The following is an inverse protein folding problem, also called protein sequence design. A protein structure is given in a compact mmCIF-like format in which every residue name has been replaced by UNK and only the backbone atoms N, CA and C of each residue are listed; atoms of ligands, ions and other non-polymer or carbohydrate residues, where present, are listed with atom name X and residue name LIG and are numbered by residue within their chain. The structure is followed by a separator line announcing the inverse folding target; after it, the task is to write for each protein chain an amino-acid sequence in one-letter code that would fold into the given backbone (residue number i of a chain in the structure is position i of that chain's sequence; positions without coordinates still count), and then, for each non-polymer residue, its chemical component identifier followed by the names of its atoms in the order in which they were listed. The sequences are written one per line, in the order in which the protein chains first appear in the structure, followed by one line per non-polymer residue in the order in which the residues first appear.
data_IF_045481408058
#
_entry.id   IF_045481408058
#
_cell.length_a   1.000
_cell.length_b   1.000
_cell.length_c   1.000
_cell.angle_alpha   90.00
_cell.angle_beta   90.00
_cell.angle_gamma   90.00
#
_symmetry.space_group_name_H-M   'P 1'
#
loop_
_entity.id
_entity.type
_entity.pdbx_description
1 polymer ?
#
# COMPACT_ATOMS: atom_id res chain seq x y z
N UNK A 1 -6.91 -14.47 42.16
CA UNK A 1 -6.54 -14.03 40.98
C UNK A 1 -6.27 -12.64 40.68
N UNK A 2 -4.87 -11.76 40.73
CA UNK A 2 -4.63 -10.64 40.60
C UNK A 2 -4.93 -10.41 39.10
N UNK A 3 -5.51 -9.50 38.66
CA UNK A 3 -5.65 -9.24 37.28
C UNK A 3 -4.64 -8.24 37.00
N UNK A 4 -3.83 -8.89 35.91
CA UNK A 4 -2.60 -8.53 35.16
C UNK A 4 -2.61 -7.32 34.70
N UNK A 5 -2.01 -5.91 35.00
CA UNK A 5 -2.66 -4.61 34.21
C UNK A 5 -1.24 -4.05 33.74
N UNK A 6 -0.42 -4.08 33.19
CA UNK A 6 0.66 -2.80 32.44
C UNK A 6 0.62 -1.80 32.59
N UNK A 7 1.01 -0.80 32.87
CA UNK A 7 0.97 0.61 32.61
C UNK A 7 1.40 0.88 31.47
N UNK A 8 1.16 1.75 30.94
CA UNK A 8 1.77 2.62 29.06
C UNK A 8 3.62 2.71 29.46
N UNK A 9 3.94 3.12 30.48
CA UNK A 9 5.40 3.42 30.80
C UNK A 9 5.95 1.56 31.07
N UNK A 10 5.46 0.72 30.95
CA UNK A 10 5.83 -0.87 31.08
C UNK A 10 6.07 -1.12 29.54
N UNK A 11 5.05 -0.83 28.48
CA UNK A 11 4.62 -0.85 27.71
C UNK A 11 5.65 -1.10 26.70
N UNK A 12 5.54 0.84 26.69
CA UNK A 12 6.76 1.51 25.95
C UNK A 12 7.60 1.15 26.38
N UNK A 13 8.36 0.99 27.56
CA UNK A 13 9.72 0.26 27.60
C UNK A 13 10.04 -0.85 26.85
N UNK A 14 8.91 -1.83 27.06
CA UNK A 14 9.13 -3.29 26.80
C UNK A 14 9.24 -3.49 25.07
N UNK A 15 8.55 -2.49 24.64
CA UNK A 15 8.31 -1.90 23.01
C UNK A 15 10.07 -1.75 22.19
N UNK A 16 10.26 -0.67 23.65
CA UNK A 16 11.48 -0.12 22.96
C UNK A 16 12.52 -0.88 23.49
N UNK A 17 12.33 -2.20 24.37
CA UNK A 17 13.80 -3.00 24.26
C UNK A 17 13.61 -3.91 23.02
N UNK A 18 12.56 -4.79 22.74
CA UNK A 18 12.19 -5.37 21.85
C UNK A 18 12.89 -4.26 20.21
N UNK A 19 12.60 -3.01 20.10
CA UNK A 19 12.30 -2.62 19.00
C UNK A 19 14.00 -2.23 18.80
N UNK A 20 14.34 -1.33 19.70
CA UNK A 20 16.03 -0.98 19.71
C UNK A 20 16.91 -1.95 20.47
N UNK A 21 16.78 -2.84 20.97
CA UNK A 21 18.02 -3.72 21.80
C UNK A 21 18.05 -2.61 22.95
N UNK A 22 17.43 -1.38 23.46
CA UNK A 22 18.23 -0.86 24.28
C UNK A 22 18.98 0.07 24.04
N UNK A 23 18.85 0.59 22.54
CA UNK A 23 19.95 1.43 21.67
C UNK A 23 19.29 2.66 21.95
N UNK A 24 19.56 3.90 22.87
CA UNK A 24 18.98 4.72 22.85
C UNK A 24 19.27 5.92 21.93
N UNK A 25 20.49 5.82 21.05
CA UNK A 25 20.65 6.52 19.72
C UNK A 25 19.76 6.37 18.59
N UNK A 26 19.71 4.80 18.42
CA UNK A 26 18.75 5.00 17.34
C UNK A 26 17.71 5.05 17.70
N UNK A 27 16.83 5.30 18.99
CA UNK A 27 15.33 5.48 19.38
C UNK A 27 15.36 6.93 19.28
N UNK A 28 16.41 7.90 19.97
CA UNK A 28 16.46 9.66 19.53
C UNK A 28 16.27 10.04 18.23
N UNK A 29 17.14 9.52 16.99
CA UNK A 29 17.21 9.48 15.72
C UNK A 29 15.75 9.23 15.59
N UNK A 30 15.34 7.98 15.67
CA UNK A 30 13.74 8.07 15.04
C UNK A 30 12.82 9.00 15.56
N UNK A 31 12.89 9.51 16.84
CA UNK A 31 11.35 10.23 17.80
C UNK A 31 11.82 11.57 16.95
N UNK A 32 13.32 11.87 16.35
CA UNK A 32 13.51 13.18 15.79
C UNK A 32 12.68 13.18 14.66
N UNK A 33 12.63 11.88 13.77
CA UNK A 33 11.85 11.92 12.42
C UNK A 33 10.44 11.89 13.02
N UNK A 34 9.92 12.13 13.58
CA UNK A 34 8.39 12.23 14.31
C UNK A 34 7.67 13.18 15.26
N UNK A 35 9.01 14.10 15.13
CA UNK A 35 8.92 15.19 16.16
C UNK A 35 8.13 15.02 17.83
N UNK A 36 8.85 13.99 17.98
CA UNK A 36 8.58 13.60 19.44
C UNK A 36 9.65 13.87 19.97
N UNK A 37 9.51 14.76 21.33
CA UNK A 37 10.56 15.29 21.81
C UNK A 37 10.84 14.03 22.93
N UNK A 38 12.24 13.84 22.42
CA UNK A 38 13.12 12.34 23.86
C UNK A 38 12.63 12.76 24.96
N UNK A 39 12.94 13.93 25.88
CA UNK A 39 12.57 14.07 27.25
C UNK A 39 10.97 13.53 27.36
N UNK A 40 9.84 14.11 26.46
CA UNK A 40 8.43 13.39 26.42
C UNK A 40 8.41 11.84 26.18
N UNK A 41 9.04 11.14 25.77
CA UNK A 41 9.10 9.83 25.27
C UNK A 41 9.53 8.98 26.96
N UNK A 42 11.05 9.70 26.80
CA UNK A 42 11.12 8.82 28.18
C UNK A 42 10.40 9.64 29.77
N UNK A 43 9.88 10.50 29.70
CA UNK A 43 9.08 10.76 30.64
C UNK A 43 7.30 9.37 30.70
N UNK A 44 7.09 9.54 29.56
CA UNK A 44 5.92 8.32 29.40
C UNK A 44 6.11 6.93 29.75
N UNK A 45 7.59 6.45 29.07
CA UNK A 45 8.22 5.33 30.03
C UNK A 45 7.99 5.17 31.87
N UNK A 46 8.17 5.98 31.88
CA UNK A 46 8.12 6.20 33.53
C UNK A 46 6.05 6.58 34.03
N UNK A 47 5.62 6.91 33.19
CA UNK A 47 4.29 7.18 33.80
C UNK A 47 3.67 5.68 34.18
N UNK A 48 2.69 5.93 35.42
CA UNK A 48 1.74 4.73 35.86
C UNK A 48 0.51 4.77 35.81
N UNK A 49 0.13 5.30 34.24
CA UNK A 49 -0.96 5.57 33.77
C UNK A 49 -0.96 4.65 33.09
N UNK A 50 -2.62 4.22 32.98
CA UNK A 50 -2.96 2.94 32.84
C UNK A 50 -3.67 3.49 31.25
N UNK A 51 -3.51 4.29 30.80
CA UNK A 51 -4.39 5.21 29.46
C UNK A 51 -3.97 6.79 29.72
N UNK A 52 -3.75 6.91 28.06
CA UNK A 52 -3.68 8.54 27.30
C UNK A 52 -4.19 8.59 26.74
N UNK A 53 -4.52 9.83 26.59
CA UNK A 53 -5.56 10.44 25.78
C UNK A 53 -5.97 9.66 23.87
N UNK A 54 -6.65 8.91 23.96
CA UNK A 54 -6.11 7.94 22.43
C UNK A 54 -5.44 8.51 21.18
N UNK A 55 -6.07 9.85 21.00
CA UNK A 55 -4.63 10.64 20.42
C UNK A 55 -3.17 10.36 20.65
N UNK A 56 -2.65 9.93 21.61
CA UNK A 56 -1.25 9.57 22.18
C UNK A 56 -0.87 8.61 21.92
N UNK A 57 -2.20 7.94 22.57
CA UNK A 57 -1.86 5.90 22.14
C UNK A 57 -1.77 5.95 21.24
N UNK A 58 -2.25 6.73 19.87
CA UNK A 58 -2.54 6.26 18.24
C UNK A 58 -0.95 7.16 17.67
N UNK A 59 -0.69 7.98 18.14
CA UNK A 59 0.69 8.70 17.77
C UNK A 59 1.91 7.72 18.63
N UNK A 60 1.72 7.14 19.73
CA UNK A 60 3.17 6.12 20.31
C UNK A 60 3.06 5.04 19.61
N UNK A 61 2.18 4.39 19.38
CA UNK A 61 2.01 3.26 18.60
C UNK A 61 1.94 3.28 16.95
N UNK A 62 1.84 4.21 16.58
CA UNK A 62 2.46 4.52 14.78
C UNK A 62 3.21 4.64 15.04
N UNK A 63 4.15 5.53 15.92
CA UNK A 63 5.77 5.63 15.77
C UNK A 63 6.16 4.03 15.85
N UNK A 64 6.05 3.27 16.27
CA UNK A 64 6.60 1.87 16.19
C UNK A 64 5.74 1.08 15.01
N UNK A 65 5.19 1.49 14.24
CA UNK A 65 4.32 0.76 13.15
C UNK A 65 3.60 -0.15 14.07
N UNK A 66 3.23 -0.18 14.95
CA UNK A 66 1.91 -0.78 15.78
C UNK A 66 0.77 -0.66 15.80
N UNK A 67 -0.19 -1.46 15.59
CA UNK A 67 -1.87 -1.35 15.28
C UNK A 67 -2.19 -0.86 16.67
N UNK A 68 -2.99 0.72 16.87
CA UNK A 68 -3.48 0.95 17.65
C UNK A 68 -4.53 -0.14 18.85
N UNK A 69 -5.18 -0.96 17.93
CA UNK A 69 -6.07 -1.84 18.49
C UNK A 69 -5.43 -2.96 19.66
N UNK A 70 -3.27 -3.21 19.16
CA UNK A 70 -2.99 -3.90 20.25
C UNK A 70 -3.04 -3.61 21.79
N UNK A 71 -3.22 -2.21 21.71
CA UNK A 71 -2.96 -1.80 23.44
C UNK A 71 -3.72 -1.94 24.12
N UNK A 72 -5.02 -2.51 23.85
CA UNK A 72 -5.77 -3.38 25.14
C UNK A 72 -5.30 -5.08 25.63
N UNK A 73 -4.50 -5.39 24.51
CA UNK A 73 -4.36 -7.04 24.93
C UNK A 73 -2.63 -6.63 25.10
N UNK A 74 -2.00 -5.81 24.58
CA UNK A 74 -0.72 -5.66 25.96
C UNK A 74 -0.90 -5.53 27.00
N UNK A 75 -2.16 -4.51 27.67
CA UNK A 75 -2.11 -4.24 28.80
C UNK A 75 -2.75 -5.01 29.76
N UNK A 76 -3.11 -6.51 29.18
CA UNK A 76 -4.01 -7.49 29.63
C UNK A 76 -3.31 -8.86 29.81
N UNK A 77 -1.32 -8.60 29.17
CA UNK A 77 -0.82 -9.58 29.07
C UNK A 77 -0.47 -10.69 29.87
N UNK A 78 -0.71 -11.73 30.33
CA UNK A 78 -0.24 -12.35 31.61
C UNK A 78 1.42 -12.25 31.25
N UNK A 79 1.43 -12.39 30.36
CA UNK A 79 3.57 -11.78 30.18
C UNK A 79 3.71 -10.42 29.06
N UNK A 80 4.17 -9.69 29.32
CA UNK A 80 3.68 -8.87 28.57
C UNK A 80 5.40 -8.59 27.41
N UNK A 81 5.89 -9.31 27.96
CA UNK A 81 7.28 -9.25 26.87
C UNK A 81 7.11 -10.20 25.59
N UNK A 82 6.44 -11.29 25.93
CA UNK A 82 5.93 -11.92 25.38
C UNK A 82 4.73 -11.37 24.36
N UNK A 83 3.81 -10.73 24.43
CA UNK A 83 3.04 -10.18 24.13
C UNK A 83 3.28 -9.07 23.42
N UNK A 84 4.39 -8.72 23.78
CA UNK A 84 5.22 -7.09 22.26
C UNK A 84 5.96 -7.94 21.15
N UNK A 85 6.98 -9.01 21.46
CA UNK A 85 7.23 -9.86 20.32
C UNK A 85 6.38 -10.37 19.37
N UNK A 86 5.62 -11.15 20.20
CA UNK A 86 4.72 -11.59 19.27
C UNK A 86 3.87 -10.53 18.39
N UNK A 87 3.75 -9.42 19.03
CA UNK A 87 3.16 -7.89 18.18
C UNK A 87 3.68 -7.80 16.97
N UNK A 88 5.17 -7.23 17.34
CA UNK A 88 6.56 -7.16 16.40
C UNK A 88 6.40 -8.24 15.66
N UNK A 89 6.35 -9.44 15.56
CA UNK A 89 6.74 -10.80 14.33
C UNK A 89 5.38 -10.67 13.54
N UNK A 90 4.09 -10.36 14.08
CA UNK A 90 3.02 -10.38 13.37
C UNK A 90 3.35 -9.21 12.32
N UNK A 91 3.75 -7.57 12.92
CA UNK A 91 4.10 -7.02 11.89
C UNK A 91 5.20 -6.98 11.10
N UNK A 92 6.47 -7.69 11.16
CA UNK A 92 7.45 -8.35 10.31
C UNK A 92 6.49 -9.16 9.21
N UNK A 93 5.63 -10.17 9.94
CA UNK A 93 5.54 -10.91 8.86
C UNK A 93 4.21 -10.42 7.58
N UNK A 94 3.59 -9.47 8.22
CA UNK A 94 2.63 -8.35 7.46
C UNK A 94 3.43 -7.52 6.35
N UNK A 95 4.77 -7.21 6.60
CA UNK A 95 5.78 -6.20 5.83
C UNK A 95 6.43 -7.33 4.97
N UNK A 96 6.60 -8.34 5.35
CA UNK A 96 7.20 -9.43 4.44
C UNK A 96 6.22 -10.33 3.74
N UNK A 97 5.01 -10.21 4.07
CA UNK A 97 3.95 -10.19 3.06
C UNK A 97 3.48 -9.36 1.83
N UNK A 98 3.65 -8.35 2.60
CA UNK A 98 3.25 -6.96 1.55
C UNK A 98 4.75 -7.17 0.46
N UNK A 99 5.41 -7.22 0.91
CA UNK A 99 6.96 -6.93 -0.03
C UNK A 99 6.84 -7.96 -1.06
N UNK A 100 6.61 -9.17 -0.45
CA UNK A 100 6.60 -10.60 -1.46
C UNK A 100 5.34 -10.51 -2.45
N UNK A 101 4.03 -9.77 -2.33
CA UNK A 101 3.06 -9.37 -3.00
C UNK A 101 3.52 -8.55 -4.35
N UNK A 102 4.75 -7.46 -4.08
CA UNK A 102 5.22 -6.64 -4.62
C UNK A 102 5.97 -7.33 -5.69
N UNK A 103 6.55 -8.45 -5.12
CA UNK A 103 7.39 -8.92 -6.02
C UNK A 103 6.83 -10.06 -6.65
N UNK A 104 5.61 -10.48 -6.77
CA UNK A 104 5.05 -11.62 -7.48
C UNK A 104 5.33 -11.25 -8.79
N UNK A 105 5.69 -12.48 -9.71
CA UNK A 105 6.29 -12.90 -11.04
C UNK A 105 5.10 -12.57 -11.83
N UNK A 106 4.24 -11.59 -11.93
CA UNK A 106 2.95 -11.76 -13.14
C UNK A 106 3.96 -12.16 -14.64
N UNK A 107 2.85 -13.48 -15.29
CA UNK A 107 3.06 -13.41 -16.28
C UNK A 107 2.81 -11.87 -17.28
N UNK A 108 3.56 -11.59 -18.29
CA UNK A 108 3.77 -10.67 -19.31
C UNK A 108 1.96 -10.40 -19.56
N UNK A 109 1.23 -9.49 -19.25
CA UNK A 109 -0.27 -9.09 -19.52
C UNK A 109 -0.29 -8.97 -21.39
N UNK A 110 0.29 -8.64 -22.35
CA UNK A 110 0.58 -8.55 -23.31
C UNK A 110 0.83 -9.46 -24.38
N UNK A 111 1.14 -10.76 -23.68
CA UNK A 111 1.47 -11.73 -24.28
C UNK A 111 0.43 -12.74 -23.90
N UNK A 112 -0.11 -12.76 -22.99
CA UNK A 112 -1.00 -13.54 -22.43
C UNK A 112 -2.61 -13.37 -23.22
N UNK A 113 -2.74 -11.89 -23.43
CA UNK A 113 -3.89 -11.16 -24.16
C UNK A 113 -3.83 -11.72 -25.35
N UNK A 114 -2.72 -11.95 -26.00
CA UNK A 114 -2.75 -12.56 -27.36
C UNK A 114 -3.68 -13.75 -27.61
N UNK A 115 -3.43 -14.12 -26.58
CA UNK A 115 -4.44 -15.77 -26.75
C UNK A 115 -5.71 -15.95 -26.06
N UNK A 116 -6.56 -15.00 -25.90
CA UNK A 116 -7.72 -14.90 -25.57
C UNK A 116 -8.34 -13.77 -26.71
N UNK A 117 -9.62 -14.55 -27.20
CA UNK A 117 -10.17 -13.65 -28.27
C UNK A 117 -10.83 -12.39 -27.09
N UNK A 118 -11.23 -11.52 -27.42
CA UNK A 118 -11.95 -10.40 -26.53
C UNK A 118 -12.76 -10.34 -26.80
N UNK A 119 -13.70 -10.89 -26.14
CA UNK A 119 -14.97 -11.36 -26.41
C UNK A 119 -16.30 -9.33 -26.55
N UNK A 120 -15.07 -8.90 -26.33
CA UNK A 120 -15.70 -7.11 -26.39
C UNK A 120 -14.86 -5.94 -26.61
N UNK A 121 -14.29 -6.15 -28.55
CA UNK A 121 -13.91 -5.30 -28.70
C UNK A 121 -15.13 -4.52 -28.97
N UNK A 122 -15.74 -3.49 -28.83
CA UNK A 122 -17.20 -2.87 -29.21
C UNK A 122 -16.98 -1.98 -30.66
N UNK A 123 -15.62 -1.90 -30.95
CA UNK A 123 -14.96 -1.48 -31.98
C UNK A 123 -14.45 -2.00 -32.92
N UNK A 124 -14.84 -2.32 -34.00
CA UNK A 124 -13.86 -3.68 -34.80
C UNK A 124 -12.69 -3.19 -35.64
N UNK A 125 -12.61 -1.51 -36.00
CA UNK A 125 -11.47 -0.72 -35.93
C UNK A 125 -10.81 -0.69 -35.69
N UNK A 126 -11.00 -1.04 -34.37
CA UNK A 126 -9.92 -0.31 -32.97
C UNK A 126 -8.69 -1.42 -33.01
N UNK A 127 -7.76 -0.64 -33.37
CA UNK A 127 -6.17 -1.53 -32.88
C UNK A 127 -5.81 -2.02 -31.54
N UNK A 128 -6.43 -1.14 -30.90
CA UNK A 128 -6.21 -1.24 -28.91
C UNK A 128 -7.01 -1.44 -28.18
N UNK A 129 -7.67 -2.08 -27.46
CA UNK A 129 -8.72 -2.27 -26.30
C UNK A 129 -8.67 -1.41 -25.36
N UNK A 130 -9.43 -1.10 -24.22
CA UNK A 130 -9.34 0.05 -23.50
C UNK A 130 -8.33 -0.95 -22.23
N UNK A 131 -8.01 -2.64 -22.28
CA UNK A 131 -7.44 -3.07 -21.54
C UNK A 131 -5.87 -3.12 -21.67
N UNK A 132 -5.45 -3.24 -23.18
CA UNK A 132 -4.59 -3.10 -23.72
C UNK A 132 -3.96 -0.91 -23.22
N UNK A 133 -4.56 -0.10 -23.23
CA UNK A 133 -4.32 1.32 -22.85
C UNK A 133 -4.14 1.23 -21.24
N UNK A 134 -5.07 0.36 -20.55
CA UNK A 134 -4.48 0.33 -18.89
C UNK A 134 -3.06 -0.33 -19.10
N UNK A 135 -2.70 -1.47 -19.45
CA UNK A 135 -1.57 -1.91 -19.51
C UNK A 135 -0.66 -1.22 -19.97
N UNK A 136 -0.84 -0.21 -21.18
CA UNK A 136 -0.02 0.68 -21.33
C UNK A 136 0.19 1.87 -20.48
N UNK A 137 -0.31 2.16 -19.87
CA UNK A 137 -0.17 3.31 -18.51
C UNK A 137 0.44 2.75 -17.30
N UNK A 138 0.64 0.99 -16.98
CA UNK A 138 1.08 0.67 -16.01
C UNK A 138 2.40 0.72 -16.27
N UNK A 139 2.33 -0.21 -17.28
CA UNK A 139 4.22 -0.81 -17.72
C UNK A 139 4.92 0.45 -18.22
N UNK A 140 4.07 1.10 -19.19
CA UNK A 140 4.88 2.34 -19.99
C UNK A 140 5.60 3.59 -19.20
N UNK A 141 4.04 3.94 -18.99
CA UNK A 141 4.18 5.22 -18.01
C UNK A 141 4.45 5.29 -16.39
N UNK A 142 3.27 5.00 -15.87
CA UNK A 142 3.93 4.07 -14.38
C UNK A 142 4.87 3.63 -14.11
N UNK A 143 5.26 2.33 -14.46
CA UNK A 143 6.58 1.32 -14.31
C UNK A 143 6.00 0.99 -13.00
N UNK A 144 4.98 0.25 -12.76
CA UNK A 144 4.36 0.00 -11.82
C UNK A 144 3.83 -1.23 -11.51
N UNK A 145 4.40 -2.50 -10.32
CA UNK A 145 3.65 -3.89 -10.71
C UNK A 145 2.25 -3.84 -10.60
N UNK A 146 1.65 -5.06 -10.85
CA UNK A 146 0.07 -5.16 -11.20
C UNK A 146 -0.81 -4.86 -9.68
N UNK A 147 0.05 -5.02 -8.67
CA UNK A 147 -0.54 -5.24 -6.70
C UNK A 147 -0.58 -3.57 -6.64
N UNK A 148 0.16 -2.75 -7.45
CA UNK A 148 -0.09 -1.38 -6.55
C UNK A 148 -1.04 -0.68 -7.91
N UNK A 149 -1.68 -1.27 -9.00
CA UNK A 149 -3.18 -1.09 -9.95
C UNK A 149 -3.92 -1.50 -8.73
N UNK A 150 -4.15 -2.50 -8.98
CA UNK A 150 -4.89 -3.58 -8.18
C UNK A 150 -5.17 -2.89 -6.97
N UNK A 151 -4.33 -2.64 -5.66
CA UNK A 151 -4.82 -1.54 -4.65
C UNK A 151 -5.53 -0.43 -4.97
N UNK A 152 -4.92 0.41 -5.82
CA UNK A 152 -5.20 1.68 -6.41
C UNK A 152 -7.13 1.60 -6.59
N UNK A 153 -7.35 0.55 -7.32
CA UNK A 153 -8.94 0.38 -7.68
C UNK A 153 -9.97 -0.79 -6.63
N UNK A 154 -9.04 -1.27 -5.63
CA UNK A 154 -9.62 -1.65 -4.34
C UNK A 154 -9.76 -3.28 -5.07
N UNK A 155 -8.97 -3.61 -5.44
CA UNK A 155 -9.62 -4.97 -6.84
C UNK A 155 -8.16 -6.20 -6.21
N UNK A 156 -8.72 -7.55 -5.58
CA UNK A 156 -7.51 -8.51 -5.94
C UNK A 156 -6.60 -8.41 -7.02
N UNK A 157 -5.29 -8.93 -7.00
CA UNK A 157 -4.27 -8.62 -7.65
C UNK A 157 -4.75 -9.41 -9.17
N UNK A 158 -5.15 -10.60 -9.06
CA UNK A 158 -5.32 -11.37 -10.17
C UNK A 158 -6.65 -10.84 -10.76
N UNK A 159 -7.38 -10.39 -10.66
CA UNK A 159 -8.56 -10.01 -11.02
C UNK A 159 -8.26 -8.78 -11.94
N UNK A 160 -7.21 -7.86 -11.16
CA UNK A 160 -6.86 -6.93 -12.73
C UNK A 160 -6.04 -7.02 -12.90
N UNK A 161 -5.21 -8.19 -12.85
CA UNK A 161 -4.14 -8.61 -14.05
C UNK A 161 -5.41 -9.75 -15.33
N UNK A 162 -6.60 -10.14 -14.80
CA UNK A 162 -7.50 -10.61 -16.05
C UNK A 162 -8.00 -9.59 -16.56
N UNK A 163 -8.46 -8.18 -16.17
CA UNK A 163 -8.77 -7.15 -16.73
C UNK A 163 -7.99 -6.69 -17.52
N UNK A 164 -6.80 -6.15 -17.26
CA UNK A 164 -5.15 -6.17 -18.38
C UNK A 164 -5.58 -7.12 -19.33
N UNK A 165 -5.60 -8.32 -18.95
CA UNK A 165 -5.31 -10.08 -20.42
C UNK A 165 -7.18 -9.68 -21.21
N UNK A 166 -7.78 -9.00 -20.81
CA UNK A 166 -8.91 -8.62 -21.66
C UNK A 166 -10.02 -9.60 -21.38
N UNK A 167 -9.52 -11.00 -20.39
CA UNK A 167 -10.32 -11.87 -20.29
C UNK A 167 -11.61 -11.23 -19.17
N UNK A 168 -11.39 -10.00 -18.35
CA UNK A 168 -12.65 -9.54 -17.69
C UNK A 168 -12.99 -8.01 -18.57
N UNK A 169 -13.85 -7.50 -18.58
CA UNK A 169 -14.45 -6.46 -19.16
C UNK A 169 -14.09 -5.44 -17.40
N UNK A 170 -13.56 -4.40 -18.30
CA UNK A 170 -13.04 -3.35 -17.53
C UNK A 170 -14.71 -2.62 -16.46
N UNK A 171 -14.60 -2.37 -15.18
CA UNK A 171 -15.43 -1.66 -14.75
C UNK A 171 -15.82 -0.11 -15.23
N UNK A 172 -17.02 0.43 -15.47
CA UNK A 172 -17.16 1.89 -16.08
C UNK A 172 -16.33 3.16 -15.30
N UNK A 173 -15.36 2.45 -13.81
CA UNK A 173 -15.26 3.76 -13.04
C UNK A 173 -13.85 3.58 -13.70
N UNK A 174 -12.92 2.51 -13.94
CA UNK A 174 -11.85 1.99 -14.81
C UNK A 174 -11.28 2.74 -15.96
N UNK A 175 -12.94 2.39 -16.59
CA UNK A 175 -12.92 4.00 -17.89
C UNK A 175 -12.79 4.78 -17.79
N UNK A 176 -13.64 5.59 -17.37
CA UNK A 176 -13.82 6.64 -16.76
C UNK A 176 -12.43 7.42 -15.72
N UNK A 177 -11.29 6.94 -15.69
CA UNK A 177 -10.34 6.81 -14.48
C UNK A 177 -9.33 6.97 -16.13
N UNK A 178 -9.46 6.44 -16.96
CA UNK A 178 -8.96 6.11 -18.00
C UNK A 178 -9.11 7.57 -18.77
N UNK A 179 -10.37 7.67 -18.90
CA UNK A 179 -10.70 8.97 -20.13
C UNK A 179 -10.14 9.99 -18.81
N UNK A 180 -10.32 10.26 -18.14
CA UNK A 180 -9.33 11.84 -16.90
C UNK A 180 -7.94 11.19 -17.04
N UNK A 181 -7.37 10.28 -16.65
CA UNK A 181 -6.01 10.03 -16.77
C UNK A 181 -5.13 10.30 -18.40
N UNK A 182 -5.73 10.31 -19.26
CA UNK A 182 -5.64 10.41 -20.72
C UNK A 182 -5.95 11.91 -21.38
N UNK A 183 -6.58 12.69 -20.31
CA UNK A 183 -7.26 14.28 -20.51
C UNK A 183 -8.07 13.89 -21.72
N UNK A 184 -9.02 13.05 -21.42
CA UNK A 184 -9.83 12.81 -23.04
C UNK A 184 -11.29 12.11 -22.45
N UNK A 185 -12.38 12.98 -23.34
CA UNK A 185 -13.70 12.53 -23.05
C UNK A 185 -14.02 10.95 -24.21
N UNK A 186 -13.09 10.79 -25.57
CA UNK A 186 -13.24 9.62 -25.70
C UNK A 186 -11.63 9.01 -25.92
N UNK A 187 -11.89 7.86 -25.82
CA UNK A 187 -10.80 6.85 -25.45
C UNK A 187 -10.79 6.55 -27.23
N UNK A 188 -11.83 6.43 -28.17
CA UNK A 188 -11.56 6.30 -29.54
C UNK A 188 -9.92 6.74 -30.28
N UNK A 189 -10.00 8.19 -29.61
CA UNK A 189 -7.97 8.49 -30.20
C UNK A 189 -7.32 7.58 -30.10
N UNK A 190 -7.38 6.70 -28.64
CA UNK A 190 -6.46 5.92 -28.25
C UNK A 190 -6.56 4.67 -28.89
N UNK A 191 -7.51 3.98 -28.66
CA UNK A 191 -7.61 2.79 -29.74
C UNK A 191 -7.66 3.38 -30.76
N UNK A 192 -7.50 3.87 -31.93
CA UNK A 192 -7.87 3.87 -33.30
C UNK A 192 -6.05 4.17 -33.42
N UNK A 193 -5.23 4.44 -32.71
CA UNK A 193 -4.35 5.07 -33.00
C UNK A 193 -2.60 3.99 -33.45
N UNK A 194 -1.80 4.40 -34.13
CA UNK A 194 -1.16 3.31 -34.82
C UNK A 194 -0.07 3.01 -33.50
N UNK A 195 0.13 3.71 -32.78
CA UNK A 195 1.38 3.76 -31.56
C UNK A 195 0.70 4.74 -30.63
N UNK A 196 0.12 3.99 -29.21
CA UNK A 196 0.16 4.80 -28.22
C UNK A 196 0.87 5.63 -27.79
N UNK A 197 1.77 5.80 -27.49
CA UNK A 197 3.04 6.25 -26.78
C UNK A 197 3.19 7.62 -27.74
N UNK A 198 3.11 7.64 -28.94
CA UNK A 198 3.17 8.95 -29.71
C UNK A 198 2.06 9.42 -29.98
N UNK A 199 0.68 8.85 -29.55
CA UNK A 199 -0.52 9.37 -29.19
C UNK A 199 -0.87 9.95 -28.17
N UNK A 200 -0.26 9.60 -26.70
CA UNK A 200 -0.15 10.39 -25.99
C UNK A 200 0.65 11.51 -25.73
N UNK A 201 1.78 11.07 -26.31
CA UNK A 201 2.88 11.94 -26.60
C UNK A 201 2.85 13.66 -27.04
N UNK A 202 1.54 13.22 -28.01
CA UNK A 202 1.14 14.28 -28.96
C UNK A 202 -0.01 15.24 -28.24
N UNK A 203 -0.80 14.47 -27.35
CA UNK A 203 -2.13 14.79 -26.66
C UNK A 203 -1.37 15.82 -25.44
N UNK A 204 -0.12 15.49 -24.66
CA UNK A 204 0.17 16.07 -23.86
C UNK A 204 2.04 16.72 -23.85
N UNK A 205 1.96 17.78 -25.12
CA UNK A 205 2.95 18.20 -25.35
C UNK A 205 4.22 18.44 -24.96
N UNK A 206 4.89 17.29 -25.12
CA UNK A 206 6.45 17.05 -25.01
C UNK A 206 6.41 16.54 -23.33
N UNK A 207 5.48 15.67 -22.65
CA UNK A 207 5.38 14.29 -21.42
C UNK A 207 4.65 14.73 -21.05
N UNK A 208 3.93 12.85 -20.85
CA UNK A 208 3.51 12.33 -20.04
C UNK A 208 3.75 12.32 -18.80
N UNK A 209 3.55 12.94 -17.48
CA UNK A 209 3.92 12.25 -16.41
C UNK A 209 2.84 12.05 -15.33
N UNK A 210 2.41 10.98 -15.24
CA UNK A 210 1.29 10.74 -14.26
C UNK A 210 2.15 9.65 -12.69
N UNK A 211 1.78 10.77 -11.70
CA UNK A 211 2.21 9.52 -10.36
C UNK A 211 0.98 9.21 -9.58
N UNK A 212 1.34 7.92 -9.74
CA UNK A 212 0.19 7.30 -8.29
C UNK A 212 0.80 7.02 -7.08
#
# INVERSE_FOLDING_TARGET
MMDVHHTIGEILRTIRYSSYQDDLRGLKHDLMMFDIPDWYYLNLEHSQADHLPPEKEDLLLRFFALDPAILPQLRTAPDLQQAVNDAMLTLLDKHAWQFRRLQLPWPDSAQVAQHFDSPQNPDPDAKFRYADLLRFLRVTILKKPVVTLADYFDLPPLIYWQMETAQKPLTADMVAWLKEVLNTDDLRQYTHADDLMTAVDQAHDGGFVMDL
#
